data_IF_620200210980
#
_entry.id   IF_620200210980
#
_cell.length_a   1.000
_cell.length_b   1.000
_cell.length_c   1.000
_cell.angle_alpha   90.00
_cell.angle_beta   90.00
_cell.angle_gamma   90.00
#
_symmetry.space_group_name_H-M   'P 1'
#
loop_
_entity.id
_entity.type
_entity.pdbx_description
1 polymer ?
#
# COMPACT_ATOMS: atom_id res chain seq x y z
N UNK A 1 -17.38 -43.58 -20.99
CA UNK A 1 -18.23 -42.87 -20.44
C UNK A 1 -17.41 -42.51 -18.71
N UNK A 2 -16.64 -43.55 -18.35
CA UNK A 2 -16.30 -43.75 -17.03
C UNK A 2 -14.95 -42.88 -16.77
N UNK A 3 -13.82 -42.51 -18.02
CA UNK A 3 -12.70 -42.15 -18.14
C UNK A 3 -13.12 -40.33 -17.93
N UNK A 4 -13.99 -40.03 -18.57
CA UNK A 4 -14.10 -38.42 -18.95
C UNK A 4 -14.81 -37.95 -17.40
N UNK A 5 -15.23 -38.67 -16.53
CA UNK A 5 -15.77 -38.37 -15.28
C UNK A 5 -14.49 -38.31 -14.47
N UNK A 6 -13.66 -39.38 -14.77
CA UNK A 6 -12.47 -39.17 -13.68
C UNK A 6 -11.13 -37.99 -13.81
N UNK A 7 -11.58 -37.17 -15.16
CA UNK A 7 -10.99 -36.24 -15.33
C UNK A 7 -11.57 -34.54 -14.81
N UNK A 8 -12.88 -34.64 -15.03
CA UNK A 8 -13.87 -33.83 -14.43
C UNK A 8 -13.64 -33.56 -12.58
N UNK A 9 -13.55 -34.90 -12.39
CA UNK A 9 -13.96 -35.15 -10.86
C UNK A 9 -12.36 -34.40 -10.52
N UNK A 10 -10.98 -34.72 -11.00
CA UNK A 10 -9.99 -34.13 -11.12
C UNK A 10 -9.74 -32.64 -10.78
N UNK A 11 -10.46 -32.33 -12.38
CA UNK A 11 -10.32 -30.92 -12.46
C UNK A 11 -11.16 -29.74 -11.09
N UNK A 12 -11.88 -30.61 -10.83
CA UNK A 12 -12.92 -29.75 -9.84
C UNK A 12 -12.60 -29.80 -8.51
N UNK A 13 -11.60 -30.76 -8.27
CA UNK A 13 -10.91 -31.05 -7.06
C UNK A 13 -9.28 -29.74 -6.74
N UNK A 14 -8.50 -29.75 -8.27
CA UNK A 14 -7.49 -28.83 -8.38
C UNK A 14 -8.25 -27.40 -8.54
N UNK A 15 -9.45 -27.22 -8.92
CA UNK A 15 -9.82 -25.55 -9.14
C UNK A 15 -10.35 -25.26 -7.81
N UNK A 16 -10.61 -26.45 -6.89
CA UNK A 16 -11.42 -25.95 -5.13
C UNK A 16 -10.34 -25.75 -4.51
N UNK A 17 -9.68 -26.49 -4.56
CA UNK A 17 -7.99 -26.21 -3.61
C UNK A 17 -7.34 -24.88 -4.16
N UNK A 18 -7.09 -24.21 -5.54
CA UNK A 18 -7.07 -22.70 -5.64
C UNK A 18 -7.64 -22.03 -5.48
N UNK A 19 -9.16 -21.90 -5.80
CA UNK A 19 -10.14 -21.21 -5.26
C UNK A 19 -9.81 -20.79 -3.50
N UNK A 20 -9.69 -22.29 -2.61
CA UNK A 20 -9.39 -21.99 -1.66
C UNK A 20 -8.04 -21.25 -0.90
N UNK A 21 -6.45 -21.68 -1.56
CA UNK A 21 -5.54 -21.06 -0.87
C UNK A 21 -5.27 -19.26 -1.46
N UNK A 22 -6.13 -19.33 -3.06
CA UNK A 22 -5.81 -17.91 -3.34
C UNK A 22 -7.54 -17.22 -2.95
N UNK A 23 -7.99 -17.51 -2.00
CA UNK A 23 -9.54 -16.94 -1.56
C UNK A 23 -8.46 -15.72 0.02
N UNK A 24 -9.18 -14.72 -0.15
CA UNK A 24 -8.70 -14.09 1.14
C UNK A 24 -9.22 -15.01 2.36
N UNK A 25 -8.41 -15.11 3.00
CA UNK A 25 -8.81 -16.05 4.90
C UNK A 25 -9.24 -14.60 5.53
N UNK A 26 -9.78 -13.74 5.35
CA UNK A 26 -10.02 -12.59 5.67
C UNK A 26 -9.13 -11.61 6.11
N UNK A 27 -9.32 -10.54 6.94
CA UNK A 27 -7.68 -9.70 7.84
C UNK A 27 -7.79 -10.32 9.07
N UNK A 28 -6.48 -11.21 8.92
CA UNK A 28 -6.42 -11.68 10.49
C UNK A 28 -6.06 -10.36 11.28
N UNK A 29 -6.49 -10.30 12.72
CA UNK A 29 -6.16 -9.34 13.52
C UNK A 29 -5.05 -8.83 14.12
N UNK A 30 -4.04 -8.46 13.17
CA UNK A 30 -2.59 -7.62 13.21
C UNK A 30 -2.00 -7.69 14.75
N UNK A 31 -2.97 -7.41 15.58
CA UNK A 31 -2.53 -7.03 16.98
C UNK A 31 -1.00 -7.79 17.51
N UNK A 32 -1.03 -9.03 17.22
CA UNK A 32 -0.28 -9.58 17.60
C UNK A 32 1.02 -9.70 17.58
N UNK A 33 1.24 -9.63 15.66
CA UNK A 33 2.41 -9.15 15.66
C UNK A 33 2.87 -7.86 16.03
N UNK A 34 2.08 -7.22 16.24
CA UNK A 34 2.20 -5.73 16.19
C UNK A 34 2.79 -5.07 17.50
N UNK A 35 2.07 -5.93 18.09
CA UNK A 35 2.28 -6.13 19.81
C UNK A 35 3.91 -6.67 20.55
N UNK A 36 4.35 -7.79 19.22
CA UNK A 36 5.76 -7.38 19.27
C UNK A 36 6.86 -7.20 18.45
N UNK A 37 6.51 -5.77 17.60
CA UNK A 37 7.21 -5.21 17.15
C UNK A 37 7.60 -3.82 17.88
N UNK A 38 8.75 -3.74 18.19
CA UNK A 38 9.25 -1.91 18.94
C UNK A 38 8.56 -1.01 18.41
N UNK A 39 7.62 -0.10 18.35
CA UNK A 39 7.29 1.03 18.06
C UNK A 39 8.72 2.22 18.05
N UNK A 40 8.48 2.39 16.96
CA UNK A 40 9.57 3.50 16.48
C UNK A 40 9.06 4.99 16.65
N UNK A 41 7.34 4.88 16.07
CA UNK A 41 6.51 5.82 15.94
C UNK A 41 5.86 5.97 17.44
N UNK A 42 5.93 7.26 17.94
CA UNK A 42 5.78 7.73 19.67
C UNK A 42 3.96 8.03 18.78
N UNK A 43 3.14 8.22 20.04
CA UNK A 43 1.60 8.72 19.69
C UNK A 43 2.10 9.99 18.79
N UNK A 44 2.77 10.79 19.76
CA UNK A 44 2.93 12.40 19.57
C UNK A 44 3.68 12.56 17.93
N UNK A 45 4.16 11.31 17.55
CA UNK A 45 4.93 11.32 16.29
C UNK A 45 4.15 11.15 15.13
N UNK A 46 2.66 10.21 15.61
CA UNK A 46 1.93 9.70 14.77
C UNK A 46 1.11 10.71 14.42
N UNK A 47 0.64 11.64 15.39
CA UNK A 47 -0.24 12.96 15.38
C UNK A 47 0.18 13.81 14.46
N UNK A 48 1.76 14.23 14.90
CA UNK A 48 1.89 14.78 13.55
C UNK A 48 2.09 14.44 12.70
N UNK A 49 2.31 13.30 12.28
CA UNK A 49 2.16 12.57 10.93
C UNK A 49 0.49 12.80 10.33
N UNK A 50 -0.33 12.52 11.17
CA UNK A 50 -1.86 12.56 10.66
C UNK A 50 -2.29 13.68 10.61
N UNK A 51 -1.48 14.91 10.81
CA UNK A 51 -1.80 16.43 11.06
C UNK A 51 -2.07 16.87 9.66
N UNK A 52 -2.93 18.17 9.31
CA UNK A 52 -3.07 18.52 8.13
C UNK A 52 -1.64 19.79 7.91
N UNK A 53 -1.23 19.29 6.87
CA UNK A 53 -0.20 20.15 6.24
C UNK A 53 -0.60 21.70 6.63
N UNK A 54 0.79 22.33 6.78
CA UNK A 54 1.26 23.74 6.38
C UNK A 54 1.44 24.39 4.95
N UNK A 55 0.87 25.52 5.23
CA UNK A 55 1.46 26.48 3.69
C UNK A 55 3.12 26.21 3.35
N UNK A 56 3.62 26.28 4.75
CA UNK A 56 5.40 26.59 5.16
C UNK A 56 5.81 25.32 4.79
N UNK A 57 5.32 24.59 5.49
CA UNK A 57 6.01 22.92 5.36
C UNK A 57 5.53 22.26 3.87
N UNK A 58 4.96 22.88 2.79
CA UNK A 58 4.56 22.57 1.70
C UNK A 58 5.65 23.30 1.12
N UNK A 59 6.18 24.46 1.28
CA UNK A 59 6.98 25.78 0.55
C UNK A 59 8.49 24.78 0.64
N UNK A 60 8.24 24.44 2.33
CA UNK A 60 9.96 23.97 2.68
C UNK A 60 10.16 22.88 1.77
N UNK A 61 9.56 21.11 1.76
CA UNK A 61 9.32 20.45 0.97
C UNK A 61 9.65 20.84 -0.79
N UNK A 62 8.91 21.71 -1.14
CA UNK A 62 9.28 21.83 -2.58
C UNK A 62 10.83 22.67 -3.08
N UNK A 63 10.69 23.60 -2.03
CA UNK A 63 12.11 23.89 -1.84
C UNK A 63 13.67 22.65 -1.67
N UNK A 64 13.55 21.87 -1.06
CA UNK A 64 14.01 20.74 -0.81
C UNK A 64 14.22 19.39 -1.95
N UNK A 65 12.94 19.45 -3.00
CA UNK A 65 12.82 18.47 -3.90
C UNK A 65 13.79 18.86 -5.37
N UNK A 66 14.42 17.76 -5.88
CA UNK A 66 15.37 17.77 -6.92
C UNK A 66 14.00 18.70 -8.30
N UNK A 67 15.02 19.38 -8.88
CA UNK A 67 14.33 20.63 -9.71
C UNK A 67 13.41 20.08 -10.72
N UNK A 68 13.49 18.22 -11.36
CA UNK A 68 12.92 17.45 -12.01
C UNK A 68 12.08 16.56 -11.65
N UNK A 69 12.05 16.18 -10.13
CA UNK A 69 12.06 14.71 -9.11
C UNK A 69 10.21 14.57 -9.28
N UNK A 70 9.64 15.79 -9.43
CA UNK A 70 8.32 15.44 -9.49
C UNK A 70 7.75 16.12 -10.91
N UNK A 71 7.04 15.07 -11.64
CA UNK A 71 6.08 15.62 -12.88
C UNK A 71 4.86 15.29 -12.16
N UNK A 72 4.10 15.61 -11.34
CA UNK A 72 2.36 16.26 -11.08
C UNK A 72 1.58 15.37 -11.83
N UNK A 73 0.56 14.89 -11.57
CA UNK A 73 -0.05 14.77 -12.64
C UNK A 73 -0.77 15.50 -14.06
N UNK A 74 -0.53 16.99 -13.28
CA UNK A 74 -0.25 18.12 -14.63
C UNK A 74 0.64 18.61 -15.36
N UNK A 75 2.21 17.39 -15.18
CA UNK A 75 3.17 17.24 -15.91
C UNK A 75 3.73 18.87 -15.90
N UNK A 76 3.95 19.26 -15.15
CA UNK A 76 5.00 20.23 -14.74
C UNK A 76 5.75 19.93 -13.45
N UNK A 77 6.92 20.17 -13.85
CA UNK A 77 8.08 19.85 -13.09
C UNK A 77 7.84 20.39 -11.43
N UNK A 78 8.56 20.00 -10.52
CA UNK A 78 8.36 21.03 -9.37
C UNK A 78 9.48 22.22 -9.62
N UNK A 79 10.35 22.45 -10.59
CA UNK A 79 10.74 23.79 -10.81
C UNK A 79 9.76 25.18 -11.11
N UNK A 80 8.81 24.83 -11.58
CA UNK A 80 7.74 25.73 -11.43
C UNK A 80 7.42 26.16 -10.67
N UNK A 81 7.13 26.02 -9.26
CA UNK A 81 7.15 25.96 -7.93
C UNK A 81 8.56 26.26 -6.68
N UNK A 82 9.12 25.73 -7.39
CA UNK A 82 10.85 26.07 -6.36
C UNK A 82 10.54 27.83 -6.59
N UNK A 83 10.47 28.36 -7.34
CA UNK A 83 10.66 30.14 -7.91
C UNK A 83 9.91 30.92 -7.85
N UNK A 84 8.69 30.73 -6.66
CA UNK A 84 7.95 31.38 -6.02
C UNK A 84 8.25 30.92 -4.44
#
# INVERSE_FOLDING_TARGET
MFFFYYDEDIFKIAMDYFKNIYASQGVADPSDILDRIESYVSLEMNRSLLADFTAEEVLVAIRLMGPLKASSEDGLGVVFYQRF
#
